data_IF_960664354930
#
_entry.id   IF_960664354930
#
_cell.length_a   1.000
_cell.length_b   1.000
_cell.length_c   1.000
_cell.angle_alpha   90.00
_cell.angle_beta   90.00
_cell.angle_gamma   90.00
#
_symmetry.space_group_name_H-M   'P 1'
#
loop_
_entity.id
_entity.type
_entity.pdbx_description
1 polymer ?
#
# COMPACT_ATOMS: atom_id res chain seq x y z
N UNK A 1 -0.32 1.41 -4.94
CA UNK A 1 -0.83 2.00 -5.69
C UNK A 1 -1.74 2.76 -4.78
N UNK A 2 -2.11 4.26 -5.33
CA UNK A 2 -3.16 5.25 -4.32
C UNK A 2 -4.23 5.11 -4.98
N UNK A 3 -5.56 4.83 -3.65
CA UNK A 3 -6.60 4.68 -3.84
C UNK A 3 -7.90 6.25 -4.03
N UNK A 4 -6.70 7.21 -3.98
CA UNK A 4 -7.03 8.61 -3.73
C UNK A 4 -7.78 9.04 -2.66
N UNK A 5 -7.21 8.81 -1.38
CA UNK A 5 -7.90 9.29 -0.05
C UNK A 5 -7.45 11.00 -0.19
N UNK A 6 -8.13 11.78 0.76
CA UNK A 6 -7.49 12.97 0.53
C UNK A 6 -6.30 13.32 0.92
N UNK A 7 -5.45 12.81 2.42
CA UNK A 7 -3.88 12.98 2.07
C UNK A 7 -3.11 12.76 1.02
N UNK A 8 -3.42 11.38 0.02
CA UNK A 8 -3.12 10.75 -0.86
C UNK A 8 -2.88 11.73 -2.20
N UNK A 9 -3.63 12.23 -2.35
CA UNK A 9 -4.03 13.28 -3.26
C UNK A 9 -3.08 14.68 -3.38
N UNK A 10 -2.44 14.96 -2.21
CA UNK A 10 -1.83 16.12 -2.08
C UNK A 10 -0.99 15.97 -2.82
N UNK A 11 -0.45 17.48 -3.32
CA UNK A 11 0.22 18.17 -4.31
C UNK A 11 1.73 17.59 -4.14
N UNK A 12 2.12 17.54 -2.64
CA UNK A 12 3.66 17.10 -2.05
C UNK A 12 3.74 15.50 -2.64
N UNK A 13 3.24 15.06 -2.11
CA UNK A 13 3.03 13.01 -2.50
C UNK A 13 2.56 12.74 -3.94
N UNK A 14 2.20 14.04 -4.89
CA UNK A 14 2.16 14.00 -6.27
C UNK A 14 3.67 14.14 -7.18
N UNK A 15 4.04 15.38 -6.65
CA UNK A 15 5.63 15.26 -7.00
C UNK A 15 6.88 14.55 -6.69
N UNK A 16 6.71 14.03 -5.78
CA UNK A 16 7.37 12.98 -4.75
C UNK A 16 7.22 11.48 -5.79
N UNK A 17 6.34 11.30 -5.77
CA UNK A 17 5.77 10.50 -7.01
C UNK A 17 6.38 10.41 -8.66
N UNK A 18 6.16 11.88 -8.82
CA UNK A 18 6.58 12.15 -10.44
C UNK A 18 8.43 12.10 -10.35
N UNK A 19 8.81 12.24 -9.61
CA UNK A 19 10.56 12.44 -9.32
C UNK A 19 11.08 11.11 -8.86
N UNK A 20 10.20 10.02 -8.18
CA UNK A 20 10.71 8.77 -7.64
C UNK A 20 10.66 7.51 -8.72
N UNK A 21 9.45 7.97 -9.53
CA UNK A 21 8.72 7.02 -10.52
C UNK A 21 9.20 7.65 -12.02
N UNK A 22 9.67 8.46 -12.43
CA UNK A 22 10.00 9.37 -13.33
C UNK A 22 8.21 9.56 -14.13
N UNK A 23 7.61 10.14 -13.47
CA UNK A 23 6.20 9.76 -14.21
C UNK A 23 5.56 8.80 -15.03
N UNK A 24 6.28 7.45 -14.07
CA UNK A 24 5.62 5.97 -14.47
C UNK A 24 5.09 5.80 -13.23
N UNK A 25 3.71 6.65 -12.61
CA UNK A 25 3.07 5.50 -11.78
C UNK A 25 1.46 5.74 -11.75
N UNK A 26 1.09 5.33 -11.07
CA UNK A 26 -0.45 4.81 -11.04
C UNK A 26 -1.35 4.92 -9.55
N UNK A 27 -2.47 6.05 -9.86
CA UNK A 27 -3.27 6.75 -8.99
C UNK A 27 -4.01 7.75 -9.50
N UNK A 28 -4.46 8.18 -8.57
CA UNK A 28 -5.82 9.37 -8.61
C UNK A 28 -4.80 10.83 -8.96
N UNK A 29 -5.26 11.46 -10.67
CA UNK A 29 -4.20 12.67 -10.96
C UNK A 29 -2.49 11.95 -11.16
N UNK A 30 -2.09 10.91 -11.42
CA UNK A 30 -0.63 10.21 -11.82
C UNK A 30 -1.20 10.09 -13.18
N UNK A 31 -0.11 9.68 -13.81
CA UNK A 31 0.12 9.46 -15.69
C UNK A 31 -0.69 8.51 -15.89
N UNK A 32 -0.91 7.58 -15.01
CA UNK A 32 -1.74 6.48 -15.49
C UNK A 32 -3.01 6.63 -14.45
N UNK A 33 -4.37 6.58 -14.63
CA UNK A 33 -5.23 7.08 -13.86
C UNK A 33 -5.62 5.57 -13.44
N UNK A 34 -6.11 5.87 -12.48
CA UNK A 34 -6.76 4.49 -11.74
C UNK A 34 -8.24 4.56 -11.37
N UNK A 35 -9.08 3.57 -12.13
CA UNK A 35 -10.53 3.63 -11.31
C UNK A 35 -10.99 3.81 -9.76
N UNK A 36 -11.76 4.69 -9.50
CA UNK A 36 -12.43 5.20 -8.63
C UNK A 36 -12.97 3.93 -7.73
N UNK A 37 -12.46 3.21 -6.55
CA UNK A 37 -13.15 2.61 -5.32
C UNK A 37 -12.77 1.13 -6.50
N UNK A 38 -11.80 0.89 -6.34
CA UNK A 38 -11.21 -0.74 -6.94
C UNK A 38 -10.62 -1.24 -5.77
N UNK A 39 -11.18 -1.40 -4.61
CA UNK A 39 -10.02 -2.08 -3.69
C UNK A 39 -9.63 -3.63 -4.30
N UNK A 40 -10.71 -4.10 -5.24
CA UNK A 40 -10.73 -5.73 -5.97
C UNK A 40 -9.14 -5.66 -6.84
N UNK A 41 -8.78 -4.50 -7.24
CA UNK A 41 -7.80 -4.40 -8.02
C UNK A 41 -6.22 -4.12 -7.41
N UNK A 42 -6.27 -4.15 -5.93
CA UNK A 42 -5.42 -3.69 -5.22
C UNK A 42 -4.86 -5.43 -4.52
N UNK A 43 -3.88 -5.71 -5.26
CA UNK A 43 -3.49 -7.01 -4.79
C UNK A 43 -2.84 -6.89 -3.09
N UNK A 44 -2.64 -5.52 -2.77
CA UNK A 44 -2.04 -5.41 -1.47
C UNK A 44 -3.75 -5.69 -0.53
N UNK A 45 -4.83 -5.05 -0.80
CA UNK A 45 -6.05 -5.42 0.02
C UNK A 45 -6.53 -6.65 -0.52
N UNK A 46 -6.56 -7.26 -1.16
CA UNK A 46 -6.83 -8.39 -1.55
C UNK A 46 -6.33 -10.16 -1.24
N UNK A 47 -4.87 -9.64 -1.37
CA UNK A 47 -3.80 -10.93 -1.27
C UNK A 47 -3.39 -10.98 0.30
N UNK A 48 -2.78 -9.64 0.65
CA UNK A 48 -1.45 -9.58 1.81
C UNK A 48 -2.43 -9.02 2.71
N UNK A 49 -3.93 -8.16 2.71
CA UNK A 49 -4.80 -8.13 4.02
C UNK A 49 -5.36 -9.22 4.87
N UNK A 50 -5.98 -9.96 3.82
CA UNK A 50 -5.93 -11.56 4.48
C UNK A 50 -5.65 -12.21 5.00
N UNK A 51 -4.24 -12.25 4.42
CA UNK A 51 -2.77 -13.25 5.44
C UNK A 51 -2.16 -12.68 6.10
N UNK A 52 -2.24 -11.24 6.53
CA UNK A 52 -1.63 -10.50 7.27
C UNK A 52 -2.75 -10.96 8.66
N UNK A 53 -4.20 -10.57 8.30
CA UNK A 53 -4.88 -10.96 9.51
C UNK A 53 -4.81 -12.27 9.98
N UNK A 54 -5.05 -13.16 9.27
CA UNK A 54 -4.48 -14.58 9.73
C UNK A 54 -3.20 -14.63 10.47
N UNK A 55 -2.12 -13.96 10.33
CA UNK A 55 -0.66 -14.26 11.04
C UNK A 55 -0.95 -13.95 12.14
N UNK A 56 -1.40 -12.29 12.25
CA UNK A 56 -1.66 -11.58 13.40
C UNK A 56 -2.52 -11.95 14.54
N UNK A 57 -3.77 -12.40 14.43
CA UNK A 57 -4.49 -13.18 15.20
C UNK A 57 -4.11 -14.98 15.21
N UNK A 58 -3.21 -15.28 14.71
CA UNK A 58 -2.96 -16.72 14.88
C UNK A 58 -2.93 -17.10 16.20
N UNK A 59 -2.65 -15.99 17.44
CA UNK A 59 -2.05 -16.51 18.55
C UNK A 59 -2.94 -15.21 19.22
N UNK A 60 -3.26 -15.16 20.38
CA UNK A 60 -3.94 -14.28 21.24
C UNK A 60 -2.78 -13.23 21.97
N UNK A 61 -2.93 -12.40 21.12
CA UNK A 61 -1.95 -11.26 21.80
C UNK A 61 -2.07 -10.96 22.89
N UNK A 62 -1.04 -11.07 24.08
CA UNK A 62 -1.20 -10.94 25.25
C UNK A 62 -0.74 -9.34 25.70
N UNK A 63 -0.60 -8.22 25.05
CA UNK A 63 -0.29 -7.25 25.29
C UNK A 63 -0.11 -6.40 24.54
N UNK A 64 0.34 -4.53 24.76
CA UNK A 64 0.65 -3.16 23.81
C UNK A 64 1.83 -3.86 22.74
N UNK A 65 3.06 -4.40 23.53
CA UNK A 65 4.10 -4.72 22.53
C UNK A 65 4.38 -5.56 21.50
N UNK A 66 3.24 -6.83 21.91
CA UNK A 66 3.04 -7.98 21.06
C UNK A 66 2.15 -7.40 19.59
N UNK A 67 1.13 -6.21 19.97
CA UNK A 67 0.27 -5.78 18.93
C UNK A 67 1.20 -4.85 17.95
N UNK A 68 2.38 -4.06 18.78
CA UNK A 68 3.29 -3.56 18.19
C UNK A 68 3.90 -3.65 17.06
N UNK A 69 4.51 -5.13 17.71
CA UNK A 69 5.57 -5.59 16.99
C UNK A 69 4.92 -6.17 15.80
N UNK A 70 3.59 -6.87 16.05
CA UNK A 70 2.79 -7.46 14.65
C UNK A 70 2.49 -6.18 13.67
N UNK A 71 2.08 -5.14 14.19
CA UNK A 71 2.13 -3.78 13.32
C UNK A 71 3.29 -3.24 12.84
N UNK A 72 4.21 -3.11 13.61
CA UNK A 72 5.44 -2.73 12.87
C UNK A 72 5.91 -4.09 11.45
N UNK A 73 6.21 -4.96 12.10
CA UNK A 73 6.05 -6.20 10.47
C UNK A 73 4.95 -6.57 9.48
N UNK A 74 3.68 -5.54 9.73
CA UNK A 74 2.54 -5.53 8.86
C UNK A 74 3.42 -4.49 7.91
N UNK A 75 3.21 -3.29 8.10
CA UNK A 75 3.67 -1.69 7.75
C UNK A 75 4.85 -2.08 6.70
N UNK A 76 6.23 -3.09 7.48
CA UNK A 76 6.98 -3.52 6.58
C UNK A 76 7.10 -4.13 5.42
N UNK A 77 6.19 -4.93 5.51
CA UNK A 77 6.12 -6.05 4.39
C UNK A 77 4.65 -4.96 3.36
N UNK A 78 3.74 -4.33 4.31
CA UNK A 78 3.12 -3.56 3.28
C UNK A 78 3.89 -2.41 2.04
N UNK A 79 4.70 -1.93 2.82
CA UNK A 79 5.82 -1.17 2.34
C UNK A 79 6.59 -1.82 1.24
N UNK A 80 7.07 -3.14 1.57
CA UNK A 80 7.71 -3.76 0.74
C UNK A 80 7.46 -4.38 -0.31
N UNK A 81 6.05 -4.74 -0.29
CA UNK A 81 5.63 -5.13 -1.47
C UNK A 81 4.63 -4.14 -2.02
N UNK A 82 4.20 -2.73 -2.09
CA UNK A 82 3.48 -1.67 -2.55
C UNK A 82 4.64 -1.02 -3.17
N UNK A 83 6.36 -0.96 -2.66
CA UNK A 83 7.53 -1.02 -3.80
C UNK A 83 7.72 -1.90 -5.09
N UNK A 84 7.71 -3.25 -4.55
CA UNK A 84 7.51 -4.21 -5.58
C UNK A 84 6.86 -4.10 -6.73
N UNK A 85 4.95 -4.00 -6.30
CA UNK A 85 4.29 -3.65 -7.07
C UNK A 85 4.13 -2.09 -8.13
N UNK A 86 4.52 -1.10 -7.56
CA UNK A 86 5.39 -0.10 -8.09
C UNK A 86 6.41 -0.37 -9.47
N UNK A 87 7.03 -0.74 -8.75
CA UNK A 87 8.30 -1.65 -9.85
C UNK A 87 7.67 -2.25 -11.21
N UNK A 88 7.07 -3.11 -10.53
CA UNK A 88 6.62 -4.46 -11.50
C UNK A 88 5.81 -4.14 -12.38
N UNK A 89 4.61 -2.90 -12.42
CA UNK A 89 3.93 -2.59 -13.36
C UNK A 89 4.10 -1.57 -13.85
N UNK A 90 4.85 -0.76 -13.42
CA UNK A 90 6.11 -0.06 -14.23
C UNK A 90 6.84 -0.60 -15.62
N UNK A 91 7.05 -1.79 -15.86
CA UNK A 91 7.58 -1.97 -17.00
C UNK A 91 6.48 -3.01 -17.76
#
# INVERSE_FOLDING_TARGET
>A
MHDGAPPDFAVIVRNFLNETYNNNWIGRGGPVPWPPRSPDFNPLDFCIWGYLKSLMYSRPIKGKLELLVNYFFTIAMVIAVSKILFIACAE
#
